data_IF_344195910708
#
_entry.id   IF_344195910708
#
_cell.length_a   1.000
_cell.length_b   1.000
_cell.length_c   1.000
_cell.angle_alpha   90.00
_cell.angle_beta   90.00
_cell.angle_gamma   90.00
#
_symmetry.space_group_name_H-M   'P 1'
#
loop_
_entity.id
_entity.type
_entity.pdbx_description
1 polymer ?
#
# COMPACT_ATOMS: atom_id res chain seq x y z
N UNK A 1 -17.99 4.64 10.57
CA UNK A 1 -18.44 5.65 9.70
C UNK A 1 -17.14 4.94 8.81
N UNK A 2 -16.29 4.70 9.15
CA UNK A 2 -14.55 4.23 8.09
C UNK A 2 -14.89 3.33 7.10
N UNK A 3 -15.58 1.81 8.13
CA UNK A 3 -16.22 0.76 7.51
C UNK A 3 -17.46 1.14 6.22
N UNK A 4 -18.09 2.06 6.45
CA UNK A 4 -18.74 2.75 5.74
C UNK A 4 -18.40 3.37 4.38
N UNK A 5 -17.45 4.48 4.40
CA UNK A 5 -16.80 4.66 3.40
C UNK A 5 -15.77 3.73 2.74
N UNK A 6 -15.53 2.70 3.29
CA UNK A 6 -14.84 1.53 1.92
C UNK A 6 -16.17 1.01 1.75
N UNK A 7 -17.02 0.26 2.14
CA UNK A 7 -18.17 -0.10 1.64
C UNK A 7 -19.16 0.63 0.54
N UNK A 8 -18.95 1.68 0.48
CA UNK A 8 -19.65 2.32 -0.52
C UNK A 8 -18.92 3.33 -1.32
N UNK A 9 -17.52 3.06 -1.43
CA UNK A 9 -16.86 3.35 -2.59
C UNK A 9 -15.90 1.84 -2.98
N UNK A 10 -16.31 1.66 -4.44
CA UNK A 10 -16.06 0.65 -4.88
C UNK A 10 -14.58 -0.27 -4.97
N UNK A 11 -13.56 1.36 -5.07
CA UNK A 11 -12.43 0.64 -5.66
C UNK A 11 -11.19 0.49 -3.38
N UNK A 12 -12.53 0.83 -2.92
CA UNK A 12 -11.70 0.34 -1.60
C UNK A 12 -12.45 -0.71 -1.06
N UNK A 13 -13.32 -0.94 -1.79
CA UNK A 13 -14.09 -2.65 -1.16
C UNK A 13 -13.64 -3.26 -1.73
N UNK A 14 -13.10 -3.21 -3.26
CA UNK A 14 -12.39 -4.34 -4.08
C UNK A 14 -11.17 -4.26 -3.54
N UNK A 15 -10.28 -3.35 -2.46
CA UNK A 15 -9.26 -3.73 -2.26
C UNK A 15 -9.35 -4.73 -0.90
N UNK A 16 -10.09 -4.45 -0.31
CA UNK A 16 -11.08 -5.19 1.03
C UNK A 16 -11.09 -6.54 0.52
N UNK A 17 -11.72 -6.75 -0.16
CA UNK A 17 -12.71 -8.22 -1.04
C UNK A 17 -11.24 -8.78 -1.48
N UNK A 18 -10.41 -8.43 -2.22
CA UNK A 18 -9.29 -8.90 -2.85
C UNK A 18 -8.14 -9.57 -1.46
N UNK A 19 -8.40 -8.85 0.22
CA UNK A 19 -7.60 -9.32 1.28
C UNK A 19 -6.33 -8.21 1.65
N UNK A 20 -6.79 -7.02 1.15
CA UNK A 20 -5.57 -6.14 1.63
C UNK A 20 -6.34 -5.62 2.57
N UNK A 21 -5.14 -5.61 3.58
CA UNK A 21 -5.23 -4.96 4.83
C UNK A 21 -5.43 -3.15 5.03
N UNK A 22 -6.81 -2.99 4.95
CA UNK A 22 -7.03 -1.62 5.03
C UNK A 22 -7.90 -0.55 6.13
N UNK A 23 -7.12 0.25 5.88
CA UNK A 23 -7.78 1.22 7.06
C UNK A 23 -8.07 2.63 6.65
N UNK A 24 -8.84 3.37 6.62
CA UNK A 24 -8.90 4.81 6.97
C UNK A 24 -9.00 5.61 7.84
N UNK A 25 -7.79 6.10 8.10
CA UNK A 25 -7.52 7.52 9.47
C UNK A 25 -6.94 8.41 8.50
N UNK A 26 -7.58 9.52 9.27
CA UNK A 26 -7.72 10.89 9.33
C UNK A 26 -7.37 11.53 8.08
N UNK A 27 -8.48 10.98 7.20
CA UNK A 27 -8.53 11.40 5.73
C UNK A 27 -7.11 10.72 4.68
N UNK A 28 -6.84 9.59 5.86
CA UNK A 28 -5.95 9.06 4.86
C UNK A 28 -5.97 7.07 4.37
N UNK A 29 -5.84 6.67 3.58
CA UNK A 29 -6.05 5.20 2.96
C UNK A 29 -4.53 4.81 3.67
N UNK A 30 -4.65 3.61 4.54
CA UNK A 30 -3.74 3.20 4.90
C UNK A 30 -3.62 1.66 4.69
N UNK A 31 -2.82 1.18 3.78
CA UNK A 31 -2.72 -0.11 3.51
C UNK A 31 -1.58 -1.18 4.13
N UNK A 32 -1.64 -1.83 5.06
CA UNK A 32 -0.63 -2.28 6.22
C UNK A 32 -0.25 -3.83 5.09
N UNK A 33 0.75 -4.34 5.81
CA UNK A 33 1.37 -5.66 5.81
C UNK A 33 2.09 -5.98 4.36
N UNK A 34 2.30 -5.07 3.79
CA UNK A 34 2.85 -4.76 2.06
C UNK A 34 4.44 -5.32 2.27
N UNK A 35 5.13 -6.32 1.96
CA UNK A 35 5.61 -7.42 1.47
C UNK A 35 6.64 -6.30 0.80
N UNK A 36 8.12 -5.92 1.46
CA UNK A 36 8.78 -5.45 0.84
C UNK A 36 10.65 -6.27 0.84
N UNK A 37 11.71 -5.71 0.25
CA UNK A 37 13.12 -6.40 0.62
C UNK A 37 13.21 -5.67 0.97
N UNK A 38 14.43 -5.49 1.89
CA UNK A 38 15.49 -4.71 2.71
C UNK A 38 17.19 -4.64 2.07
N UNK A 39 17.92 -4.03 2.74
CA UNK A 39 19.51 -3.73 2.35
C UNK A 39 19.98 -5.20 3.32
N UNK A 40 19.48 -5.57 4.08
CA UNK A 40 19.91 -7.36 4.93
C UNK A 40 19.37 -8.28 3.18
N UNK A 41 18.88 -8.10 2.48
CA UNK A 41 17.80 -9.50 1.55
C UNK A 41 17.08 -10.13 2.15
N UNK A 42 16.31 -9.74 3.35
CA UNK A 42 15.43 -10.25 3.93
C UNK A 42 14.37 -9.37 3.68
N UNK A 43 13.00 -10.03 3.86
CA UNK A 43 11.30 -9.61 3.94
C UNK A 43 11.19 -8.89 5.30
N UNK A 44 10.29 -7.93 4.56
CA UNK A 44 9.98 -6.60 5.89
C UNK A 44 8.79 -6.57 5.00
N UNK A 45 7.66 -5.81 6.41
CA UNK A 45 6.66 -5.41 6.23
C UNK A 45 6.00 -4.17 6.39
N UNK A 46 5.48 -3.56 5.25
CA UNK A 46 5.36 -2.00 5.27
C UNK A 46 3.94 -1.32 5.72
N UNK A 47 3.81 -0.14 5.38
CA UNK A 47 2.38 0.41 5.17
C UNK A 47 2.70 1.26 4.34
N UNK A 48 1.78 1.24 2.84
CA UNK A 48 1.37 2.42 1.98
C UNK A 48 0.45 3.64 2.66
N UNK A 49 0.79 4.68 2.55
CA UNK A 49 -0.33 5.80 3.10
C UNK A 49 -0.27 7.00 1.58
N UNK A 50 -1.79 6.99 1.63
CA UNK A 50 -1.89 7.84 0.44
C UNK A 50 -3.46 8.89 1.09
N UNK A 51 -3.21 10.32 0.62
CA UNK A 51 -4.48 11.12 0.80
C UNK A 51 -6.08 10.95 0.19
N UNK A 52 -6.90 10.59 0.81
CA UNK A 52 -8.10 10.04 0.03
C UNK A 52 -8.60 11.63 -0.20
N UNK A 53 -9.52 11.78 -1.36
CA UNK A 53 -9.68 13.03 -2.18
C UNK A 53 -11.40 12.58 -1.78
N UNK A 54 -12.05 13.09 -1.18
CA UNK A 54 -13.50 13.68 -0.47
C UNK A 54 -13.81 14.26 -1.75
N UNK A 55 -15.67 13.70 -2.72
CA UNK A 55 -16.28 14.41 -3.11
C UNK A 55 -17.26 14.79 -1.93
N UNK A 56 -17.66 13.78 -1.39
CA UNK A 56 -18.60 13.98 -0.37
C UNK A 56 -18.38 13.49 0.91
N UNK A 57 -18.86 13.51 2.37
CA UNK A 57 -18.50 12.55 3.31
C UNK A 57 -18.12 11.31 3.20
N UNK A 58 -19.23 10.62 1.93
CA UNK A 58 -19.15 9.43 1.86
C UNK A 58 -18.77 8.85 0.75
N UNK A 59 -18.37 9.53 -0.10
CA UNK A 59 -17.59 9.19 -1.62
C UNK A 59 -16.46 9.74 -1.70
N UNK A 60 -15.56 8.93 -2.35
CA UNK A 60 -14.14 9.32 -2.92
C UNK A 60 -14.36 9.46 -4.31
N UNK A 61 -13.40 10.96 -4.78
CA UNK A 61 -13.38 10.90 -6.24
C UNK A 61 -11.38 10.14 -6.39
N UNK A 62 -11.07 10.37 -7.99
CA UNK A 62 -10.25 9.92 -8.15
C UNK A 62 -8.89 10.33 -6.94
N UNK A 63 -7.96 9.73 -7.11
CA UNK A 63 -6.78 10.12 -6.61
C UNK A 63 -6.13 11.11 -7.24
N UNK A 64 -5.65 12.18 -6.30
CA UNK A 64 -5.36 14.11 -6.30
C UNK A 64 -3.94 13.92 -7.37
N UNK A 65 -3.11 13.11 -6.65
CA UNK A 65 -1.50 12.70 -7.66
C UNK A 65 -1.12 11.07 -7.90
N UNK A 66 -0.26 11.13 -8.21
CA UNK A 66 0.65 9.90 -8.69
C UNK A 66 1.61 9.08 -7.31
N UNK A 67 2.01 10.02 -6.55
CA UNK A 67 2.64 9.78 -5.22
C UNK A 67 2.55 8.78 -4.07
N UNK A 68 3.10 8.13 -3.10
CA UNK A 68 2.37 7.51 -1.84
C UNK A 68 3.53 7.72 -0.95
N UNK A 69 3.14 7.96 0.02
CA UNK A 69 3.67 7.95 1.56
C UNK A 69 3.93 6.50 2.06
N UNK A 70 5.35 6.05 2.40
CA UNK A 70 5.54 5.04 2.56
C UNK A 70 6.00 4.76 4.13
N UNK A 71 5.54 3.95 5.41
CA UNK A 71 6.69 3.51 6.49
C UNK A 71 6.78 2.55 6.66
N UNK A 72 8.11 2.15 7.00
CA UNK A 72 9.09 0.93 6.98
C UNK A 72 10.64 1.60 6.28
N UNK A 73 11.19 0.39 6.64
CA UNK A 73 12.78 0.66 6.12
C UNK A 73 12.49 1.36 4.58
N UNK A 74 13.83 1.22 3.95
CA UNK A 74 14.23 1.80 2.57
C UNK A 74 13.98 0.37 2.13
N UNK A 75 13.00 0.93 0.94
CA UNK A 75 12.87 -0.61 0.23
C UNK A 75 13.62 -0.77 -0.58
N UNK A 76 14.15 -2.31 -0.81
CA UNK A 76 15.32 -2.63 -1.58
C UNK A 76 15.05 -3.94 -2.93
N UNK A 77 15.47 -3.53 -3.90
CA UNK A 77 15.74 -4.84 -4.92
C UNK A 77 16.20 -5.76 -4.20
N UNK A 78 16.04 -7.12 -5.39
CA UNK A 78 16.37 -8.43 -4.29
C UNK A 78 17.91 -9.03 -4.23
N UNK A 79 18.17 -7.63 -4.38
CA UNK A 79 20.21 -7.67 -4.10
C UNK A 79 20.66 -6.99 -3.16
N UNK A 80 19.57 -6.00 -2.53
CA UNK A 80 19.51 -5.25 -1.27
C UNK A 80 20.09 -3.86 -1.81
N UNK A 81 19.77 -3.55 -3.08
CA UNK A 81 20.16 -2.11 -3.45
C UNK A 81 18.77 -1.37 -3.41
N UNK A 82 18.70 -0.01 -2.85
CA UNK A 82 17.89 0.54 -2.49
C UNK A 82 16.51 0.82 -4.09
N UNK A 83 15.47 1.56 -4.00
CA UNK A 83 14.60 1.20 -5.17
C UNK A 83 14.63 2.72 -5.55
N UNK A 84 15.47 3.13 -6.27
CA UNK A 84 16.01 4.62 -6.26
C UNK A 84 14.80 5.18 -7.46
N UNK A 85 14.58 4.63 -8.57
CA UNK A 85 13.44 4.83 -9.36
C UNK A 85 12.44 4.69 -8.67
N UNK A 86 12.11 4.59 -7.70
CA UNK A 86 10.54 4.97 -6.84
C UNK A 86 10.84 5.76 -6.08
N UNK A 87 11.85 5.81 -5.45
CA UNK A 87 11.86 6.60 -4.05
C UNK A 87 12.27 8.32 -4.40
N UNK A 88 11.52 8.99 -4.28
CA UNK A 88 11.50 10.41 -4.21
C UNK A 88 12.48 11.08 -3.33
N UNK A 89 11.96 10.65 -1.91
CA UNK A 89 12.62 10.78 -0.79
C UNK A 89 12.32 10.23 0.56
N UNK A 90 13.60 9.80 1.90
CA UNK A 90 13.03 9.39 3.00
C UNK A 90 13.38 10.32 4.12
N UNK A 91 12.34 11.72 3.53
CA UNK A 91 12.37 12.51 5.01
C UNK A 91 11.44 11.88 5.78
N UNK A 92 11.57 11.96 7.06
CA UNK A 92 10.38 11.70 8.23
C UNK A 92 9.32 12.42 7.76
N UNK A 93 8.28 12.55 7.86
CA UNK A 93 6.64 13.30 7.57
C UNK A 93 5.73 12.99 8.85
N UNK A 94 5.41 13.41 10.00
CA UNK A 94 4.39 12.94 10.29
C UNK A 94 2.73 13.31 9.33
N UNK A 95 2.09 12.78 9.50
CA UNK A 95 1.09 12.84 8.38
C UNK A 95 -0.36 13.22 9.41
N UNK A 96 -0.84 12.37 10.44
CA UNK A 96 -1.29 12.84 11.55
C UNK A 96 -0.88 12.51 12.91
N UNK A 97 -1.44 12.56 13.91
CA UNK A 97 -1.06 12.16 15.47
C UNK A 97 -0.70 10.60 15.34
N UNK A 98 -1.30 9.69 14.51
CA UNK A 98 -1.09 8.41 14.62
C UNK A 98 -0.43 7.51 13.10
N UNK A 99 0.19 8.67 12.37
CA UNK A 99 0.73 8.47 10.69
C UNK A 99 2.02 9.41 10.65
N UNK A 100 3.10 8.00 10.63
CA UNK A 100 4.26 8.83 10.54
C UNK A 100 4.72 7.70 8.81
N UNK A 101 4.85 8.73 7.91
CA UNK A 101 5.82 8.40 6.99
C UNK A 101 7.57 8.10 7.28
N UNK A 102 8.19 7.43 6.91
CA UNK A 102 9.86 7.44 6.09
C UNK A 102 10.02 7.77 5.12
N UNK A 103 9.21 7.33 3.96
CA UNK A 103 9.78 7.59 2.56
C UNK A 103 8.37 7.80 1.99
N UNK A 104 8.93 8.34 1.05
CA UNK A 104 7.92 9.09 -0.21
C UNK A 104 7.98 8.46 -1.79
N UNK A 105 7.46 8.25 -2.22
CA UNK A 105 7.30 7.47 -3.54
C UNK A 105 6.51 8.16 -4.65
N UNK A 106 7.22 8.27 -5.62
CA UNK A 106 6.30 8.51 -6.99
C UNK A 106 6.78 7.54 -7.98
N UNK A 107 5.77 7.09 -8.75
CA UNK A 107 5.59 6.27 -10.11
C UNK A 107 4.54 6.85 -10.78
N UNK A 108 4.81 7.45 -11.70
CA UNK A 108 3.82 8.25 -12.71
C UNK A 108 3.15 7.13 -14.14
N UNK A 109 2.27 6.59 -13.71
CA UNK A 109 1.45 5.91 -14.07
C UNK A 109 0.85 6.71 -16.41
N UNK A 110 1.25 6.02 -17.22
CA UNK A 110 1.61 6.61 -18.81
C UNK A 110 0.40 7.52 -18.99
N UNK A 111 -1.17 7.26 -18.42
CA UNK A 111 -2.16 8.31 -18.05
C UNK A 111 -1.75 9.51 -17.50
N UNK A 112 -0.89 9.95 -16.87
CA UNK A 112 -0.61 10.86 -15.39
C UNK A 112 -0.74 10.81 -14.62
N UNK A 113 -1.98 10.23 -14.31
CA UNK A 113 -2.40 10.14 -12.72
C UNK A 113 -3.22 8.75 -12.83
N UNK A 114 -3.36 7.99 -11.29
CA UNK A 114 -4.40 7.14 -11.44
C UNK A 114 -5.39 6.56 -11.39
N UNK A 115 -6.14 6.00 -12.35
CA UNK A 115 -7.76 6.29 -12.52
C UNK A 115 -8.50 5.98 -11.08
N UNK A 116 -7.88 5.12 -9.77
CA UNK A 116 -8.73 4.91 -8.86
C UNK A 116 -7.79 4.50 -7.89
N UNK A 117 -8.21 4.44 -6.86
CA UNK A 117 -7.43 4.36 -5.67
C UNK A 117 -6.83 2.53 -5.69
N UNK A 118 -7.93 1.69 -6.09
CA UNK A 118 -7.66 0.67 -6.45
C UNK A 118 -6.38 -0.11 -7.26
N UNK A 119 -6.16 1.27 -8.64
CA UNK A 119 -4.89 0.92 -9.35
C UNK A 119 -4.08 1.04 -8.84
N UNK A 120 -3.47 2.58 -8.14
CA UNK A 120 -2.70 2.84 -7.36
C UNK A 120 -2.20 2.01 -6.20
N UNK A 121 -2.96 1.53 -5.30
CA UNK A 121 -2.25 0.83 -4.48
C UNK A 121 -2.02 -0.51 -4.88
N UNK A 122 -2.84 -1.27 -5.69
CA UNK A 122 -1.90 -2.59 -6.52
C UNK A 122 -1.01 -2.34 -6.90
N UNK A 123 -0.74 -0.88 -7.68
CA UNK A 123 0.79 -0.76 -8.80
C UNK A 123 1.87 -0.33 -7.43
N UNK A 124 1.81 0.18 -6.49
CA UNK A 124 2.96 -0.05 -5.96
C UNK A 124 2.81 -0.97 -4.03
N UNK A 125 2.11 -1.77 -4.30
CA UNK A 125 2.18 -2.92 -3.23
C UNK A 125 2.62 -3.75 -4.71
N UNK A 126 2.69 -3.95 -5.75
CA UNK A 126 3.38 -4.92 -6.76
C UNK A 126 4.47 -4.66 -6.78
N UNK A 127 5.34 -3.38 -7.21
CA UNK A 127 6.51 -2.81 -7.48
C UNK A 127 7.70 -3.13 -6.06
N UNK A 128 6.92 -2.97 -4.71
CA UNK A 128 7.30 -3.31 -3.27
C UNK A 128 7.57 -4.90 -3.19
N UNK A 129 6.30 -5.58 -3.45
CA UNK A 129 6.09 -7.17 -3.53
C UNK A 129 6.77 -8.10 -4.44
N UNK A 130 7.02 -7.71 -5.47
CA UNK A 130 7.97 -8.55 -6.54
C UNK A 130 9.40 -8.61 -6.20
N UNK A 131 9.96 -7.81 -5.41
CA UNK A 131 11.48 -8.04 -4.57
C UNK A 131 11.51 -8.86 -3.58
N UNK A 132 10.20 -9.16 -2.91
CA UNK A 132 9.67 -9.61 -1.23
C UNK A 132 9.85 -11.18 -1.69
N UNK A 133 8.85 -11.53 -2.87
CA UNK A 133 8.22 -12.63 -3.30
C UNK A 133 9.81 -13.04 -3.90
N UNK A 134 10.52 -12.39 -4.48
CA UNK A 134 12.04 -13.30 -5.03
C UNK A 134 12.57 -13.65 -3.68
N UNK A 135 12.67 -13.17 -2.70
CA UNK A 135 13.76 -13.49 -1.54
C UNK A 135 12.39 -14.91 -1.24
N UNK A 136 11.27 -14.36 -1.02
CA UNK A 136 10.55 -15.57 -0.25
C UNK A 136 9.44 -15.65 -0.84
N UNK A 137 8.99 -16.80 -1.48
CA UNK A 137 7.56 -17.26 -2.28
C UNK A 137 6.60 -17.02 -1.77
N UNK A 138 6.80 -17.19 -0.34
CA UNK A 138 4.93 -17.92 0.42
C UNK A 138 4.68 -16.20 0.89
N UNK A 139 5.09 -14.98 0.44
CA UNK A 139 4.60 -13.66 1.29
C UNK A 139 3.60 -13.01 -0.10
N UNK A 140 2.59 -12.43 0.63
CA UNK A 140 1.75 -11.77 -0.16
C UNK A 140 1.14 -10.27 0.58
N UNK A 141 0.71 -9.76 -0.31
CA UNK A 141 -0.05 -8.45 -0.45
C UNK A 141 -1.19 -8.32 0.13
N UNK A 142 -1.83 -9.86 0.85
CA UNK A 142 -3.26 -9.74 0.41
C UNK A 142 -3.19 -10.47 1.96
N UNK A 143 -2.50 -10.47 3.14
CA UNK A 143 -2.79 -10.96 3.91
C UNK A 143 -3.97 -11.50 4.50
N UNK A 144 -5.16 -10.71 4.29
CA UNK A 144 -6.76 -11.47 4.87
C UNK A 144 -7.21 -12.92 4.04
N UNK A 145 -7.32 -12.84 2.76
CA UNK A 145 -7.09 -14.00 1.93
C UNK A 145 -6.15 -15.14 2.04
N UNK A 146 -5.16 -14.73 2.51
CA UNK A 146 -4.56 -16.04 3.38
C UNK A 146 -4.42 -16.69 4.13
N UNK A 147 -4.99 -15.55 5.57
CA UNK A 147 -5.51 -16.47 7.00
C UNK A 147 -6.89 -16.94 6.56
N UNK A 148 -8.16 -16.52 5.34
CA UNK A 148 -8.85 -17.36 5.24
C UNK A 148 -8.57 -18.81 4.88
N UNK A 149 -7.67 -18.98 4.00
CA UNK A 149 -7.25 -20.34 3.27
C UNK A 149 -6.73 -21.18 4.06
N UNK A 150 -5.65 -20.82 4.95
CA UNK A 150 -4.96 -21.05 6.02
C UNK A 150 -6.35 -21.68 7.23
N UNK A 151 -7.49 -20.75 7.56
CA UNK A 151 -8.20 -21.78 8.02
C UNK A 151 -9.16 -22.63 7.56
N UNK A 152 -9.15 -22.67 6.03
CA UNK A 152 -10.09 -23.75 5.18
C UNK A 152 -9.10 -24.93 5.07
N UNK A 153 -8.34 -24.69 4.79
CA UNK A 153 -7.40 -26.51 5.02
C UNK A 153 -6.80 -27.15 6.13
N UNK A 154 -7.72 -26.69 7.08
CA UNK A 154 -7.22 -27.20 8.70
C UNK A 154 -8.73 -28.20 9.10
N UNK A 155 -9.81 -28.23 7.95
CA UNK A 155 -10.95 -28.71 8.19
C UNK A 155 -10.77 -29.61 7.31
#
# INVERSE_FOLDING_TARGET
>A
MQQQLINLNPDLNRLQEEGYDIEVKGGHLVVRQIPYATSSKSVALGTLICVLNYASPTKISTPPDHTISFNGETPCNVNGQPLDAIINNSNRQQLTNELLATHYFSSKPLSGNYPNYYEKIRTYAEILSIHAKAIDSTVTTKPLKKALNENRSNE
#
